data_IF_319400525769
#
_entry.id   IF_319400525769
#
_cell.length_a   1.000
_cell.length_b   1.000
_cell.length_c   1.000
_cell.angle_alpha   90.00
_cell.angle_beta   90.00
_cell.angle_gamma   90.00
#
_symmetry.space_group_name_H-M   'P 1'
#
loop_
_entity.id
_entity.type
_entity.pdbx_description
1 polymer ?
#
# COMPACT_ATOMS: atom_id res chain seq x y z
N UNK A 1 -10.18 9.30 11.49
CA UNK A 1 -10.16 8.61 13.08
C UNK A 1 -11.05 8.26 13.72
N UNK A 2 -12.35 9.07 13.25
CA UNK A 2 -13.69 8.54 13.92
C UNK A 2 -13.83 7.64 14.21
N UNK A 3 -13.74 6.06 13.94
CA UNK A 3 -13.89 5.00 13.88
C UNK A 3 -13.13 4.00 14.83
N UNK A 4 -11.58 4.84 15.44
CA UNK A 4 -11.21 4.72 16.71
C UNK A 4 -11.39 5.84 17.56
N UNK A 5 -11.79 5.96 18.82
CA UNK A 5 -11.90 6.95 19.38
C UNK A 5 -10.97 7.10 20.37
N UNK A 6 -10.10 6.01 20.49
CA UNK A 6 -8.80 6.27 21.32
C UNK A 6 -7.31 7.04 20.04
N UNK A 7 -7.81 6.88 19.04
CA UNK A 7 -6.63 7.44 18.09
C UNK A 7 -7.05 8.83 17.69
N UNK A 8 -6.20 9.73 17.54
CA UNK A 8 -6.52 10.72 16.41
C UNK A 8 -5.46 10.05 14.94
N UNK A 9 -6.15 12.11 14.40
CA UNK A 9 -5.91 11.66 12.77
C UNK A 9 -3.76 11.50 12.86
N UNK A 10 -3.42 12.53 13.64
CA UNK A 10 -1.46 12.17 13.90
C UNK A 10 -1.75 10.77 13.84
N UNK A 11 -1.95 9.38 14.49
CA UNK A 11 -1.88 8.73 15.23
C UNK A 11 -1.84 7.41 13.54
N UNK A 12 -3.37 7.64 13.40
CA UNK A 12 -3.97 7.02 12.49
C UNK A 12 -2.51 7.32 10.78
N UNK A 13 -1.97 8.56 10.59
CA UNK A 13 -0.78 9.10 9.39
C UNK A 13 -0.09 8.11 10.02
N UNK A 14 0.60 7.99 11.04
CA UNK A 14 1.43 7.23 11.02
C UNK A 14 1.56 6.05 10.91
N UNK A 15 0.53 5.54 11.34
CA UNK A 15 0.07 3.95 10.84
C UNK A 15 0.07 3.25 9.97
N UNK A 16 -0.35 4.36 9.10
CA UNK A 16 -0.81 3.80 7.40
C UNK A 16 0.19 4.51 6.41
N UNK A 17 1.48 5.56 7.13
CA UNK A 17 2.43 5.87 6.13
C UNK A 17 2.14 6.34 4.56
N UNK A 18 1.10 7.24 4.54
CA UNK A 18 0.95 7.68 3.03
C UNK A 18 1.52 8.38 3.33
N UNK A 19 2.29 8.94 1.52
CA UNK A 19 2.44 9.89 1.40
C UNK A 19 2.53 11.20 0.68
N UNK A 20 0.89 10.54 0.69
CA UNK A 20 0.40 11.75 -0.43
C UNK A 20 -1.24 11.30 0.52
N UNK A 21 -1.76 12.23 0.90
CA UNK A 21 -3.27 12.39 1.30
C UNK A 21 -3.71 13.22 0.70
N UNK A 22 -5.34 13.06 0.18
CA UNK A 22 -6.17 13.69 -0.66
C UNK A 22 -7.47 13.80 0.66
N UNK A 23 -7.64 15.79 0.23
CA UNK A 23 -8.48 16.24 1.12
C UNK A 23 -9.98 16.64 0.39
N UNK A 24 -10.92 16.67 1.05
CA UNK A 24 -12.45 17.40 0.29
C UNK A 24 -12.94 15.95 -0.40
N UNK A 25 -12.53 14.83 -0.31
CA UNK A 25 -13.10 13.38 -0.62
C UNK A 25 -13.95 12.60 0.50
N UNK A 26 -14.86 12.08 -0.05
CA UNK A 26 -15.57 10.61 0.56
C UNK A 26 -14.37 9.42 1.33
N UNK A 27 -14.84 8.76 2.20
CA UNK A 27 -14.09 7.14 2.51
C UNK A 27 -13.86 6.86 1.10
N UNK A 28 -12.59 6.18 1.43
CA UNK A 28 -12.37 5.83 0.25
C UNK A 28 -12.31 5.97 -1.30
N UNK A 29 -12.44 7.29 -1.55
CA UNK A 29 -12.23 7.61 -3.15
C UNK A 29 -11.06 7.41 -3.79
N UNK A 30 -9.60 7.24 -3.09
CA UNK A 30 -8.84 6.44 -3.67
C UNK A 30 -8.89 5.18 -4.17
N UNK A 31 -10.31 4.38 -4.17
CA UNK A 31 -10.27 3.50 -4.73
C UNK A 31 -10.60 3.26 -6.79
N UNK A 32 -11.02 5.23 -7.42
CA UNK A 32 -10.81 5.32 -8.27
C UNK A 32 -9.33 5.75 -8.53
N UNK A 33 -8.41 5.25 -8.32
CA UNK A 33 -6.93 5.19 -9.03
C UNK A 33 -6.39 4.25 -8.76
N UNK A 34 -7.53 3.11 -8.83
CA UNK A 34 -6.83 1.50 -9.48
C UNK A 34 -7.85 1.17 -10.57
N UNK A 35 -7.82 0.12 -10.97
CA UNK A 35 -8.98 -0.66 -11.88
C UNK A 35 -8.66 -2.30 -12.06
N UNK A 36 -9.26 -3.06 -12.40
CA UNK A 36 -9.36 -4.16 -12.67
C UNK A 36 -7.27 -4.97 -12.77
N UNK A 37 -7.25 -5.94 -12.89
CA UNK A 37 -5.61 -6.48 -13.18
C UNK A 37 -5.68 -6.25 -14.35
N UNK A 38 -4.49 -6.23 -14.39
CA UNK A 38 -3.86 -5.84 -15.75
C UNK A 38 -3.85 -5.06 -17.04
N UNK A 39 -4.43 -3.69 -15.35
CA UNK A 39 -4.54 -2.49 -16.21
C UNK A 39 -4.60 -1.35 -14.85
N UNK A 40 -4.04 -0.38 -15.13
CA UNK A 40 -3.66 0.73 -14.40
C UNK A 40 -4.58 2.09 -14.68
N UNK A 41 -4.59 2.96 -14.09
CA UNK A 41 -5.31 4.47 -13.78
C UNK A 41 -4.19 5.38 -13.99
N UNK A 42 -4.53 6.70 -15.12
CA UNK A 42 -3.71 7.38 -14.99
C UNK A 42 -4.15 8.41 -14.00
N UNK A 43 -3.32 8.76 -13.17
CA UNK A 43 -3.87 10.63 -12.50
C UNK A 43 -3.02 11.57 -12.51
N UNK A 44 -3.41 12.68 -12.54
CA UNK A 44 -1.98 13.42 -12.55
C UNK A 44 -2.52 14.39 -11.28
N UNK A 45 -1.30 14.57 -10.60
CA UNK A 45 -0.84 15.74 -9.48
C UNK A 45 -0.02 16.83 -9.59
N UNK A 46 -0.44 18.13 -9.31
CA UNK A 46 0.25 18.62 -10.06
C UNK A 46 0.89 18.82 -11.64
N UNK A 47 2.52 18.79 -11.83
CA UNK A 47 2.89 18.37 -13.23
C UNK A 47 3.04 17.23 -13.23
N UNK A 48 3.04 16.37 -11.93
CA UNK A 48 3.28 14.99 -12.28
C UNK A 48 2.25 13.45 -12.50
N UNK A 49 3.02 12.78 -13.15
CA UNK A 49 1.68 11.81 -13.82
C UNK A 49 1.98 10.53 -13.51
N UNK A 50 1.02 9.87 -12.38
CA UNK A 50 0.84 8.67 -11.79
C UNK A 50 0.34 7.29 -12.66
N UNK A 51 0.36 6.36 -12.53
CA UNK A 51 -0.01 4.85 -12.88
C UNK A 51 -0.68 4.41 -11.06
N UNK A 52 -1.71 4.48 -10.65
CA UNK A 52 -2.32 3.83 -10.29
C UNK A 52 -2.15 2.19 -10.29
N UNK A 53 -1.79 1.18 -9.49
CA UNK A 53 -1.46 0.12 -9.70
C UNK A 53 -2.48 -0.95 -9.19
N UNK A 54 -2.56 -0.76 -7.86
CA UNK A 54 -3.17 -1.64 -7.47
C UNK A 54 -3.63 -1.31 -5.74
N UNK A 55 -4.18 -1.38 -4.84
CA UNK A 55 -5.25 -1.33 -3.61
C UNK A 55 -3.75 -1.94 -2.78
N UNK A 56 -3.20 -0.81 -1.64
CA UNK A 56 -2.14 -1.65 -0.84
C UNK A 56 -2.52 -2.52 0.28
N UNK A 57 -2.06 -3.87 0.34
CA UNK A 57 -2.77 -4.84 1.28
C UNK A 57 -1.83 -4.29 2.55
N UNK A 58 -2.87 -4.24 3.55
CA UNK A 58 -2.11 -3.78 5.17
C UNK A 58 -1.68 -5.20 5.46
N UNK A 59 -0.50 -4.96 6.27
CA UNK A 59 -0.32 -5.92 7.55
C UNK A 59 -0.41 -5.59 8.76
N UNK A 60 -0.18 -6.44 10.02
CA UNK A 60 -0.16 -6.50 11.38
C UNK A 60 0.14 -4.84 11.57
N UNK A 61 1.57 -4.10 10.72
CA UNK A 61 1.68 -3.02 11.51
C UNK A 61 0.92 -1.42 11.65
N UNK A 62 -0.10 -1.31 10.89
CA UNK A 62 -1.29 -0.61 11.56
C UNK A 62 -2.19 -0.46 12.35
N UNK A 63 -2.12 -1.98 13.19
CA UNK A 63 -2.95 -2.29 14.24
C UNK A 63 -2.14 -1.74 15.30
N UNK A 64 -0.57 -1.27 14.94
CA UNK A 64 0.00 -1.04 16.41
C UNK A 64 0.64 0.16 16.62
N UNK A 65 0.43 0.77 18.23
CA UNK A 65 1.10 2.04 18.60
C UNK A 65 2.43 2.24 17.71
N UNK A 66 2.58 3.37 17.21
CA UNK A 66 3.43 3.73 16.17
C UNK A 66 4.73 3.75 17.41
N UNK A 67 4.60 4.36 18.55
CA UNK A 67 6.14 4.34 19.34
C UNK A 67 6.32 3.75 20.22
N UNK A 68 5.41 2.38 20.62
CA UNK A 68 5.38 1.00 21.42
C UNK A 68 5.15 -0.01 21.03
N UNK A 69 4.71 -0.25 19.77
CA UNK A 69 4.47 -1.26 19.34
C UNK A 69 3.28 -2.46 19.81
N UNK A 70 2.95 -1.22 20.74
CA UNK A 70 1.72 -2.54 21.77
C UNK A 70 -0.08 -2.20 20.63
N UNK A 71 -0.28 -3.62 20.67
CA UNK A 71 -1.38 -3.96 19.50
C UNK A 71 -2.63 -3.10 19.90
N UNK A 72 -3.61 -2.56 19.43
CA UNK A 72 -4.82 -2.01 19.62
C UNK A 72 -5.86 -3.44 19.06
N UNK A 73 -6.59 -3.91 20.31
CA UNK A 73 -7.26 -5.03 20.12
C UNK A 73 -8.46 -4.39 18.98
N UNK A 74 -9.02 -5.57 17.42
CA UNK A 74 -10.03 -4.95 17.09
C UNK A 74 -9.81 -4.17 15.16
N UNK A 75 -8.73 -3.40 15.98
CA UNK A 75 -8.19 -2.45 14.84
C UNK A 75 -8.67 -2.95 13.38
N UNK A 76 -7.78 -4.04 12.89
CA UNK A 76 -7.94 -4.53 11.72
C UNK A 76 -10.10 -5.07 11.48
N UNK A 77 -10.25 -5.91 12.33
CA UNK A 77 -11.91 -6.20 12.38
C UNK A 77 -12.15 -4.68 12.15
N UNK A 78 -12.71 -3.77 13.22
CA UNK A 78 -13.21 -2.56 12.53
C UNK A 78 -13.27 -1.51 11.24
N UNK A 79 -11.76 -1.53 10.78
CA UNK A 79 -11.10 -1.25 9.81
C UNK A 79 -12.17 -2.29 8.37
N UNK A 80 -11.96 -3.42 8.48
CA UNK A 80 -12.84 -4.27 7.46
C UNK A 80 -14.09 -4.16 7.67
N UNK A 81 -14.61 -3.89 8.46
CA UNK A 81 -16.18 -4.06 8.69
C UNK A 81 -16.53 -2.60 8.10
N UNK A 82 -15.60 -1.16 8.69
CA UNK A 82 -16.14 -0.01 8.37
C UNK A 82 -15.71 0.16 6.54
N UNK A 83 -15.07 -0.69 5.63
CA UNK A 83 -14.74 -0.77 4.88
C UNK A 83 -15.23 -1.41 3.91
N UNK A 84 -16.25 -2.32 4.33
CA UNK A 84 -17.24 -3.52 3.30
C UNK A 84 -18.27 -2.68 3.59
N UNK A 85 -19.01 -1.66 4.76
CA UNK A 85 -20.09 -0.94 4.74
C UNK A 85 -20.36 0.15 3.63
N UNK A 86 -18.84 0.79 3.46
CA UNK A 86 -18.52 1.84 2.39
C UNK A 86 -18.07 1.38 1.32
N UNK A 87 -17.87 0.21 0.62
CA UNK A 87 -17.72 -0.17 -0.26
C UNK A 87 -18.32 0.48 -1.51
N UNK A 88 -17.46 1.56 -2.36
CA UNK A 88 -18.21 2.13 -3.52
C UNK A 88 -18.46 1.52 -4.40
N UNK A 89 -19.21 2.17 -5.33
CA UNK A 89 -19.91 1.44 -6.35
C UNK A 89 -18.67 1.18 -7.69
N UNK A 90 -17.81 2.21 -7.65
CA UNK A 90 -16.52 2.45 -8.63
C UNK A 90 -15.58 1.40 -7.86
N UNK A 91 -15.98 1.06 -6.50
CA UNK A 91 -14.25 -0.26 -6.25
C UNK A 91 -14.24 -1.37 -7.51
N UNK A 92 -13.00 -1.56 -7.80
CA UNK A 92 -12.50 -2.41 -9.04
C UNK A 92 -12.43 -3.64 -7.89
N UNK A 93 -13.46 -4.26 -7.56
CA UNK A 93 -13.71 -5.62 -6.19
C UNK A 93 -13.00 -6.60 -6.65
N UNK A 94 -12.49 -7.16 -8.07
CA UNK A 94 -11.85 -7.55 -8.22
C UNK A 94 -10.54 -7.71 -7.51
N UNK A 95 -10.15 -6.42 -7.08
CA UNK A 95 -8.78 -6.55 -6.44
C UNK A 95 -8.61 -6.85 -4.75
N UNK A 96 -10.16 -7.10 -4.36
CA UNK A 96 -9.88 -7.44 -3.00
C UNK A 96 -10.37 -8.99 -2.49
N UNK A 97 -9.68 -9.26 -2.59
CA UNK A 97 -9.77 -10.90 -2.20
C UNK A 97 -9.94 -10.49 -0.30
N UNK A 98 -8.98 -9.68 0.13
CA UNK A 98 -9.77 -9.34 1.76
C UNK A 98 -9.65 -7.73 1.62
N UNK A 99 -11.10 -7.17 3.00
CA UNK A 99 -10.86 -5.62 2.29
C UNK A 99 -9.96 -4.48 3.80
N UNK A 100 -9.25 -5.63 4.17
CA UNK A 100 -7.78 -4.52 4.88
C UNK A 100 -6.59 -4.19 3.54
N UNK A 101 -7.45 -3.61 2.77
CA UNK A 101 -6.54 -2.39 1.67
C UNK A 101 -7.04 -1.80 2.00
N UNK A 102 -5.69 0.09 1.92
CA UNK A 102 -5.80 1.13 1.77
C UNK A 102 -5.12 1.72 1.45
N UNK A 103 -5.47 3.14 0.61
CA UNK A 103 -4.28 3.83 -0.08
C UNK A 103 -3.72 2.84 -1.40
N UNK A 104 -3.55 3.75 -2.72
CA UNK A 104 -2.74 2.98 -3.28
C UNK A 104 -1.44 2.80 -3.63
N UNK A 105 -0.75 1.73 -4.32
CA UNK A 105 0.43 1.85 -4.62
C UNK A 105 0.62 1.99 -6.01
N UNK A 106 1.25 2.97 -5.92
CA UNK A 106 1.55 4.02 -7.43
C UNK A 106 2.93 4.13 -7.85
N UNK A 107 3.13 3.93 -9.44
CA UNK A 107 4.08 4.49 -9.94
C UNK A 107 4.27 5.51 -11.00
N UNK A 108 5.53 6.25 -11.18
CA UNK A 108 5.64 7.26 -12.25
C UNK A 108 4.77 6.49 -13.70
N UNK A 109 4.13 7.54 -14.21
CA UNK A 109 3.85 7.15 -15.60
C UNK A 109 5.28 7.33 -16.31
N UNK A 110 6.15 8.22 -16.26
CA UNK A 110 7.44 8.56 -16.70
C UNK A 110 7.64 9.62 -15.75
N UNK A 111 9.41 9.31 -15.93
CA UNK A 111 9.74 10.72 -14.83
C UNK A 111 10.44 11.63 -15.64
N UNK A 112 9.87 13.07 -15.51
CA UNK A 112 10.31 14.24 -16.64
C UNK A 112 10.42 15.01 -15.84
N UNK A 113 11.27 15.06 -14.01
CA UNK A 113 11.27 15.94 -13.35
C UNK A 113 9.60 16.68 -12.81
N UNK A 114 9.83 17.43 -11.95
CA UNK A 114 8.13 17.88 -11.67
C UNK A 114 7.85 18.08 -10.05
N UNK A 115 7.00 19.00 -9.15
CA UNK A 115 7.24 19.60 -7.97
C UNK A 115 5.74 19.02 -8.09
N UNK A 116 5.05 18.43 -6.95
CA UNK A 116 3.84 18.34 -6.58
C UNK A 116 3.59 18.91 -4.85
N UNK A 117 2.69 20.04 -4.64
CA UNK A 117 2.43 20.81 -3.82
C UNK A 117 1.14 20.30 -3.50
N UNK A 118 1.13 20.56 -1.72
CA UNK A 118 -0.63 20.90 -1.20
C UNK A 118 -1.26 21.42 -1.89
N UNK A 119 -2.33 21.31 -2.22
CA UNK A 119 -3.22 21.88 -2.93
C UNK A 119 -3.47 21.64 -4.06
N UNK A 120 -2.87 21.22 -4.95
CA UNK A 120 -2.49 20.57 -6.12
C UNK A 120 -3.91 19.12 -6.56
N UNK A 121 -4.51 19.39 -7.26
CA UNK A 121 -5.55 18.97 -7.62
C UNK A 121 -5.21 17.15 -8.09
N UNK A 122 -6.03 16.29 -7.73
CA UNK A 122 -6.06 14.90 -8.64
C UNK A 122 -6.87 14.93 -9.54
N UNK A 123 -6.08 14.95 -10.93
CA UNK A 123 -7.02 15.04 -11.97
C UNK A 123 -7.00 13.41 -12.49
N UNK A 124 -7.91 12.68 -12.96
CA UNK A 124 -7.97 11.17 -13.34
C UNK A 124 -8.18 11.21 -15.02
N UNK A 125 -6.91 11.05 -15.23
CA UNK A 125 -6.92 10.96 -16.61
C UNK A 125 -7.76 9.53 -17.68
N UNK A 126 -6.82 8.45 -18.08
CA UNK A 126 -7.59 7.25 -18.22
C UNK A 126 -6.84 6.06 -17.33
N UNK A 127 -7.70 5.13 -18.34
CA UNK A 127 -7.29 4.17 -17.73
C UNK A 127 -6.26 2.70 -18.94
N UNK A 128 -5.28 2.93 -18.89
CA UNK A 128 -4.48 1.74 -19.76
C UNK A 128 -3.74 0.72 -19.32
N UNK A 129 -4.35 -0.58 -20.52
CA UNK A 129 -3.51 -1.71 -20.00
C UNK A 129 -2.40 -1.97 -19.58
N UNK A 130 -1.94 -2.12 -18.11
CA UNK A 130 -0.67 -2.09 -17.36
C UNK A 130 0.81 -2.78 -18.29
N UNK A 131 1.64 -1.77 -18.85
CA UNK A 131 2.71 -2.96 -19.03
C UNK A 131 3.37 -3.54 -17.96
N UNK A 132 3.12 -5.44 -18.07
CA UNK A 132 3.81 -5.96 -17.28
C UNK A 132 5.52 -5.23 -17.49
N UNK A 133 5.97 -4.72 -16.80
CA UNK A 133 7.54 -4.77 -16.66
C UNK A 133 7.62 -6.00 -15.75
N UNK A 134 8.45 -6.80 -16.64
CA UNK A 134 8.81 -8.26 -16.98
C UNK A 134 10.00 -7.78 -16.57
N UNK A 135 10.76 -7.84 -15.24
CA UNK A 135 11.53 -7.56 -14.77
C UNK A 135 12.54 -8.79 -15.07
N UNK A 136 13.30 -8.50 -16.16
CA UNK A 136 14.15 -10.17 -16.61
C UNK A 136 14.95 -10.24 -15.27
N UNK A 137 14.40 -11.86 -14.79
CA UNK A 137 14.59 -12.31 -13.62
C UNK A 137 15.96 -12.84 -13.37
N UNK A 138 16.45 -11.71 -12.29
CA UNK A 138 18.07 -12.08 -11.41
C UNK A 138 18.01 -13.92 -11.81
N UNK A 139 19.10 -14.04 -12.00
CA UNK A 139 19.15 -15.67 -11.66
C UNK A 139 19.30 -15.85 -10.47
N UNK A 140 18.70 -16.48 -9.32
CA UNK A 140 19.65 -16.89 -7.98
C UNK A 140 20.26 -17.77 -8.44
N UNK A 141 21.92 -17.70 -8.47
CA UNK A 141 22.59 -18.98 -8.36
C UNK A 141 22.53 -19.35 -6.71
N UNK A 142 22.39 -20.30 -6.53
CA UNK A 142 22.58 -20.96 -5.44
C UNK A 142 21.72 -22.17 -5.57
N UNK A 143 22.44 -23.45 -5.73
CA UNK A 143 22.24 -25.04 -5.92
C UNK A 143 22.79 -24.85 -4.93
N UNK A 144 22.01 -25.17 -3.41
CA UNK A 144 21.89 -26.28 -2.17
C UNK A 144 22.06 -27.57 -2.97
N UNK A 145 23.15 -28.32 -3.14
CA UNK A 145 22.82 -29.70 -2.66
C UNK A 145 22.71 -30.45 -1.44
N UNK A 146 21.73 -30.97 -1.06
CA UNK A 146 21.70 -32.02 0.04
C UNK A 146 21.92 -32.99 0.15
N UNK A 147 23.24 -33.18 1.26
CA UNK A 147 23.63 -34.14 1.64
C UNK A 147 23.09 -34.77 3.26
N UNK A 148 23.29 -36.19 3.25
CA UNK A 148 22.14 -37.06 4.29
C UNK A 148 22.65 -36.53 5.50
N UNK A 149 22.51 -36.22 6.39
CA UNK A 149 21.93 -35.93 7.84
C UNK A 149 21.87 -35.03 8.62
N UNK A 150 20.82 -35.56 9.42
CA UNK A 150 20.10 -34.54 10.47
C UNK A 150 20.55 -33.28 11.36
N UNK A 151 19.65 -32.36 11.07
CA UNK A 151 19.09 -31.64 12.34
C UNK A 151 18.73 -30.40 12.06
N UNK A 152 17.75 -29.89 12.44
CA UNK A 152 16.61 -28.88 12.58
C UNK A 152 17.52 -28.26 13.41
N UNK A 153 17.84 -27.05 13.01
CA UNK A 153 18.50 -25.56 14.04
C UNK A 153 17.48 -24.32 13.31
N UNK A 154 16.55 -23.96 13.55
CA UNK A 154 16.34 -22.83 13.32
C UNK A 154 17.51 -21.65 13.82
N UNK A 155 18.13 -21.55 12.45
CA UNK A 155 18.70 -20.14 12.90
C UNK A 155 18.30 -18.89 12.89
N UNK A 156 18.05 -18.21 13.95
CA UNK A 156 17.37 -17.24 14.43
C UNK A 156 18.48 -16.01 14.66
N UNK A 157 18.34 -14.90 14.26
CA UNK A 157 18.96 -13.42 14.57
C UNK A 157 19.65 -12.79 13.33
N UNK A 158 20.49 -11.47 13.50
CA UNK A 158 19.36 -10.08 13.78
C UNK A 158 19.88 -9.04 13.42
N UNK A 159 19.22 -7.70 13.51
CA UNK A 159 20.12 -6.40 13.20
C UNK A 159 20.96 -6.32 13.85
N UNK A 160 21.64 -5.01 13.45
CA UNK A 160 22.79 -4.07 13.72
C UNK A 160 24.41 -4.26 13.75
N UNK A 161 25.11 -3.43 12.54
CA UNK A 161 26.23 -2.19 12.76
C UNK A 161 27.31 -3.36 13.22
N UNK A 162 28.71 -2.75 12.80
CA UNK A 162 29.19 -1.17 12.29
C UNK A 162 30.38 -1.22 11.25
N UNK A 163 30.61 -0.19 10.63
CA UNK A 163 31.66 0.49 10.28
C UNK A 163 33.30 -0.65 9.91
N UNK A 164 33.63 -0.23 8.52
CA UNK A 164 34.95 0.40 8.32
C UNK A 164 34.27 1.85 6.90
#
# INVERSE_FOLDING_TARGET
>A
ASWFPSLTVADIRRRFRANLEVEGVGPFWEDRLFTEPGSVVRFRVGAVVFEGVAPCQRCVVPSRAPATGEPLPGFAKTFVERRRERLSAWAAVSRFDHFYRLAVNTRLHRWAGGTIRVGDEVVILDVSRGQHASRPGVPVTSSYREGPTGRNVPLAKPWLRPSQ
#
